data_IF_300303635993
#
_entry.id   IF_300303635993
#
_cell.length_a   1.000
_cell.length_b   1.000
_cell.length_c   1.000
_cell.angle_alpha   90.00
_cell.angle_beta   90.00
_cell.angle_gamma   90.00
#
_symmetry.space_group_name_H-M   'P 1'
#
loop_
_entity.id
_entity.type
_entity.pdbx_description
1 polymer ?
#
# COMPACT_ATOMS: atom_id res chain seq x y z
N UNK A 1 -38.75 0.24 11.04
CA UNK A 1 -38.15 0.38 9.94
C UNK A 1 -38.21 1.33 8.46
N UNK A 2 -39.30 0.71 8.11
CA UNK A 2 -39.15 2.36 6.98
C UNK A 2 -39.47 3.50 7.26
N UNK A 3 -40.51 4.16 8.08
CA UNK A 3 -40.50 5.28 8.97
C UNK A 3 -38.99 6.21 9.44
N UNK A 4 -38.29 4.97 9.95
CA UNK A 4 -36.40 5.47 10.26
C UNK A 4 -35.56 5.79 8.91
N UNK A 5 -35.81 4.89 8.25
CA UNK A 5 -35.36 4.67 6.75
C UNK A 5 -35.38 6.03 6.44
N UNK A 6 -36.69 6.69 5.98
CA UNK A 6 -36.98 7.46 5.33
C UNK A 6 -36.49 8.78 6.17
N UNK A 7 -36.97 8.78 7.93
CA UNK A 7 -35.81 9.80 8.58
C UNK A 7 -34.50 10.23 8.39
N UNK A 8 -33.65 9.02 8.24
CA UNK A 8 -32.08 8.72 7.87
C UNK A 8 -31.93 9.66 6.40
N UNK A 9 -32.80 9.34 5.20
CA UNK A 9 -32.85 9.73 3.90
C UNK A 9 -32.89 11.11 3.97
N UNK A 10 -34.39 11.81 4.66
CA UNK A 10 -34.08 13.08 5.02
C UNK A 10 -33.36 14.00 5.51
N UNK A 11 -32.60 13.07 6.79
CA UNK A 11 -31.59 13.82 7.58
C UNK A 11 -30.26 14.18 6.74
N UNK A 12 -29.78 12.57 5.99
CA UNK A 12 -28.79 12.60 5.28
C UNK A 12 -28.62 13.83 3.89
N UNK A 13 -29.62 14.21 3.14
CA UNK A 13 -29.89 14.89 2.17
C UNK A 13 -30.02 16.93 2.59
N UNK A 14 -30.76 16.43 4.11
CA UNK A 14 -30.90 18.17 4.68
C UNK A 14 -29.23 18.20 5.22
N UNK A 15 -28.52 17.22 5.78
CA UNK A 15 -26.84 17.55 6.26
C UNK A 15 -26.14 18.19 4.83
N UNK A 16 -26.05 17.17 3.84
CA UNK A 16 -25.54 17.64 2.21
C UNK A 16 -26.24 18.92 1.94
N UNK A 17 -27.17 19.75 1.41
CA UNK A 17 -27.82 20.87 1.60
C UNK A 17 -27.14 21.79 2.16
N UNK A 18 -27.30 21.58 3.70
CA UNK A 18 -27.21 22.40 4.53
C UNK A 18 -25.51 22.91 4.75
N UNK A 19 -24.68 21.81 4.31
CA UNK A 19 -23.25 21.73 4.96
C UNK A 19 -22.87 23.23 3.27
N UNK A 20 -23.57 22.52 2.28
CA UNK A 20 -23.04 23.07 1.36
C UNK A 20 -23.28 24.42 1.02
N UNK A 21 -24.31 24.86 1.69
CA UNK A 21 -25.11 26.27 1.84
C UNK A 21 -24.08 26.99 3.10
N UNK A 22 -23.57 26.51 3.89
CA UNK A 22 -22.54 27.12 5.13
C UNK A 22 -21.35 26.93 4.34
N UNK A 23 -20.46 26.48 3.93
CA UNK A 23 -19.31 26.37 3.06
C UNK A 23 -19.77 27.38 1.78
N UNK A 24 -20.69 28.07 1.53
CA UNK A 24 -20.83 28.91 0.36
C UNK A 24 -21.22 30.55 1.26
N UNK A 25 -21.81 30.37 2.23
CA UNK A 25 -21.82 32.03 3.04
C UNK A 25 -20.76 31.76 4.10
N UNK A 26 -19.51 30.53 4.39
CA UNK A 26 -18.85 30.46 4.54
C UNK A 26 -17.54 31.60 3.93
N UNK A 27 -17.38 31.18 2.51
CA UNK A 27 -16.19 31.85 1.90
C UNK A 27 -17.11 33.04 1.46
N UNK A 28 -18.28 33.15 1.27
CA UNK A 28 -18.72 35.31 1.00
C UNK A 28 -18.42 36.03 1.94
N UNK A 29 -18.30 35.61 3.82
CA UNK A 29 -17.80 35.58 4.56
C UNK A 29 -16.23 35.98 4.63
N UNK A 30 -15.79 35.12 4.33
CA UNK A 30 -14.34 35.50 4.45
C UNK A 30 -13.45 36.68 3.60
N UNK A 31 -12.47 36.68 4.03
CA UNK A 31 -11.39 37.46 3.32
C UNK A 31 -11.01 38.09 2.05
N UNK A 32 -12.01 36.84 1.16
CA UNK A 32 -11.18 36.77 -0.09
C UNK A 32 -12.94 36.95 -0.85
N UNK A 33 -12.69 38.32 -1.78
CA UNK A 33 -13.97 38.37 -2.35
C UNK A 33 -13.89 37.81 -3.56
N UNK A 34 -12.78 37.28 -4.40
CA UNK A 34 -12.62 37.31 -5.57
C UNK A 34 -12.31 35.79 -5.68
N UNK A 35 -12.65 34.85 -4.82
CA UNK A 35 -13.33 33.53 -4.83
C UNK A 35 -14.42 32.49 -4.68
N UNK A 36 -14.61 31.46 -5.76
CA UNK A 36 -15.92 30.81 -4.97
C UNK A 36 -15.59 29.47 -4.52
N UNK A 37 -16.46 28.94 -4.02
CA UNK A 37 -16.41 27.57 -3.07
C UNK A 37 -16.02 26.08 -4.24
N UNK A 38 -16.55 26.55 -5.54
CA UNK A 38 -15.65 25.86 -6.50
C UNK A 38 -14.75 25.50 -7.03
N UNK A 39 -14.09 27.09 -6.96
CA UNK A 39 -12.54 27.01 -7.02
C UNK A 39 -11.49 26.92 -5.38
N UNK A 40 -12.63 27.25 -4.53
CA UNK A 40 -11.61 26.49 -3.55
C UNK A 40 -11.48 25.09 -3.11
N UNK A 41 -12.62 24.16 -3.01
CA UNK A 41 -12.19 23.12 -3.08
C UNK A 41 -11.64 22.34 -4.78
N UNK A 42 -10.81 23.59 -5.95
CA UNK A 42 -10.12 23.24 -6.91
C UNK A 42 -8.73 23.19 -6.01
N UNK A 43 -8.83 24.23 -5.24
CA UNK A 43 -7.39 24.43 -4.38
C UNK A 43 -7.11 23.08 -3.33
N UNK A 44 -8.39 22.43 -2.62
CA UNK A 44 -7.88 21.55 -2.01
C UNK A 44 -7.79 20.36 -2.71
N UNK A 45 -8.30 20.09 -3.79
CA UNK A 45 -7.68 18.93 -4.81
C UNK A 45 -6.43 19.25 -5.45
N UNK A 46 -5.72 20.49 -5.57
CA UNK A 46 -4.58 20.62 -5.32
C UNK A 46 -3.13 20.46 -4.50
N UNK A 47 -3.72 20.51 -3.15
CA UNK A 47 -3.57 20.75 -1.73
C UNK A 47 -2.24 21.52 -1.69
N UNK A 48 -2.13 21.87 -0.25
CA UNK A 48 -0.65 21.95 0.01
C UNK A 48 0.68 21.64 0.16
N UNK A 49 1.26 20.43 -0.47
CA UNK A 49 1.63 19.94 -0.51
C UNK A 49 2.91 19.79 -2.31
N UNK A 50 2.99 18.49 -3.00
CA UNK A 50 3.99 18.65 -4.03
C UNK A 50 2.73 18.98 -5.09
N UNK A 51 3.47 19.63 -6.54
CA UNK A 51 2.75 19.82 -7.57
C UNK A 51 2.12 18.76 -8.06
N UNK A 52 1.35 19.02 -8.63
CA UNK A 52 0.30 18.02 -9.18
C UNK A 52 -0.27 18.07 -10.42
N UNK A 53 -0.16 16.90 -11.35
CA UNK A 53 -1.00 17.04 -12.74
C UNK A 53 -2.65 17.34 -12.68
N UNK A 54 -2.14 18.27 -14.15
CA UNK A 54 -4.35 18.48 -14.64
C UNK A 54 -5.10 17.31 -14.49
N UNK A 55 -4.44 15.95 -15.02
CA UNK A 55 -5.44 14.79 -14.50
C UNK A 55 -5.35 14.40 -13.72
N UNK A 56 -4.32 14.48 -12.59
CA UNK A 56 -4.71 13.88 -11.22
C UNK A 56 -5.46 14.81 -10.48
N UNK A 57 -5.74 15.96 -10.57
CA UNK A 57 -6.91 16.70 -10.12
C UNK A 57 -8.04 16.88 -10.71
N UNK A 58 -8.15 16.56 -11.82
CA UNK A 58 -9.57 15.72 -12.31
C UNK A 58 -10.19 14.97 -12.00
N UNK A 59 -9.53 13.87 -11.58
CA UNK A 59 -9.91 12.59 -11.19
C UNK A 59 -10.35 13.00 -9.77
N UNK A 60 -9.77 14.03 -9.24
CA UNK A 60 -10.42 14.04 -7.63
C UNK A 60 -11.39 14.53 -7.63
N UNK A 61 -11.41 15.48 -8.51
CA UNK A 61 -12.72 16.29 -8.57
C UNK A 61 -14.00 15.60 -9.35
N UNK A 62 -13.54 14.54 -9.45
CA UNK A 62 -14.78 13.56 -10.87
C UNK A 62 -14.97 14.26 -11.92
N UNK A 63 -14.38 15.44 -12.70
CA UNK A 63 -14.35 16.04 -13.65
C UNK A 63 -13.60 15.73 -14.89
N UNK A 64 -13.83 16.43 -16.22
CA UNK A 64 -12.91 16.58 -17.47
C UNK A 64 -11.97 16.82 -17.05
N UNK A 65 -10.79 16.80 -17.71
CA UNK A 65 -9.68 17.76 -17.54
C UNK A 65 -9.81 18.96 -18.82
N UNK A 66 -10.47 19.19 -19.33
CA UNK A 66 -10.90 20.12 -20.11
C UNK A 66 -11.41 21.22 -19.30
N UNK A 67 -12.50 20.51 -18.53
CA UNK A 67 -12.85 21.21 -17.07
C UNK A 67 -12.72 22.01 -16.67
N UNK A 68 -11.02 20.99 -15.72
CA UNK A 68 -10.64 21.68 -15.02
C UNK A 68 -9.63 22.83 -15.28
N UNK A 69 -9.50 22.34 -16.52
CA UNK A 69 -8.03 23.58 -17.17
C UNK A 69 -8.93 24.99 -17.23
N UNK A 70 -9.71 25.00 -17.46
CA UNK A 70 -10.70 26.41 -17.19
C UNK A 70 -10.80 26.51 -16.05
N UNK A 71 -11.22 25.98 -15.02
CA UNK A 71 -11.37 26.40 -13.51
C UNK A 71 -9.62 26.85 -13.12
N UNK A 72 -8.57 25.72 -13.27
CA UNK A 72 -7.56 26.42 -13.17
C UNK A 72 -6.58 27.33 -13.70
N UNK A 73 -7.18 27.56 -14.93
CA UNK A 73 -6.58 28.86 -16.01
C UNK A 73 -7.29 30.18 -15.09
N UNK A 74 -8.66 30.12 -14.42
CA UNK A 74 -9.13 31.32 -13.50
C UNK A 74 -8.00 31.70 -12.24
N UNK A 75 -7.80 30.60 -11.42
CA UNK A 75 -7.01 30.35 -10.45
C UNK A 75 -5.76 30.78 -10.19
N UNK A 76 -4.99 30.75 -11.81
CA UNK A 76 -4.00 31.04 -12.27
C UNK A 76 -3.69 32.52 -12.25
N UNK A 77 -4.59 33.21 -13.25
CA UNK A 77 -5.09 34.22 -13.30
C UNK A 77 -4.99 35.30 -11.78
N UNK A 78 -5.99 34.84 -11.28
CA UNK A 78 -5.97 35.12 -9.71
C UNK A 78 -5.29 35.14 -8.55
N UNK A 79 -3.72 34.43 -8.82
CA UNK A 79 -2.90 34.26 -8.43
C UNK A 79 -3.08 33.45 -7.28
N UNK A 80 -3.74 32.13 -6.89
CA UNK A 80 -4.03 31.10 -6.17
C UNK A 80 -3.32 29.61 -6.43
N UNK A 81 -2.88 29.52 -7.93
CA UNK A 81 -2.48 28.72 -8.09
C UNK A 81 -1.15 28.64 -9.13
N UNK A 82 -0.13 28.39 -9.24
CA UNK A 82 0.97 28.16 -10.10
C UNK A 82 1.13 27.22 -11.09
N UNK A 83 1.35 27.46 -12.06
CA UNK A 83 1.41 26.19 -13.63
C UNK A 83 2.66 26.64 -14.02
N UNK A 84 3.55 25.14 -14.08
CA UNK A 84 5.39 25.69 -14.45
C UNK A 84 5.20 23.64 -15.36
N UNK A 85 6.25 24.35 -16.17
CA UNK A 85 6.65 22.99 -16.83
C UNK A 85 7.79 22.30 -15.81
N UNK A 86 6.98 20.64 -15.63
CA UNK A 86 8.16 20.10 -14.75
C UNK A 86 9.53 20.10 -15.41
N UNK A 87 10.28 20.32 -14.23
CA UNK A 87 11.87 20.36 -14.71
C UNK A 87 12.90 18.69 -15.73
N UNK A 88 12.12 17.62 -14.80
CA UNK A 88 12.25 16.33 -15.15
C UNK A 88 11.64 16.44 -16.62
N UNK A 89 10.32 16.51 -16.79
CA UNK A 89 9.37 16.07 -18.22
C UNK A 89 9.15 17.33 -18.70
N UNK A 90 10.12 18.45 -19.41
CA UNK A 90 9.25 19.67 -19.86
C UNK A 90 7.68 19.61 -20.59
N UNK A 91 7.88 18.14 -21.18
CA UNK A 91 6.01 18.02 -21.69
C UNK A 91 5.38 17.63 -20.91
N UNK A 92 5.16 17.84 -19.22
CA UNK A 92 4.46 17.62 -18.16
C UNK A 92 4.10 18.87 -17.58
N UNK A 93 3.26 19.18 -17.57
CA UNK A 93 2.49 20.47 -16.95
C UNK A 93 1.92 19.63 -15.22
N UNK A 94 2.80 20.85 -14.62
CA UNK A 94 2.36 20.50 -13.02
C UNK A 94 1.09 21.94 -12.29
N UNK A 95 0.60 21.64 -11.61
CA UNK A 95 0.04 22.70 -11.07
C UNK A 95 0.29 22.69 -9.20
N UNK A 96 0.66 23.97 -8.37
CA UNK A 96 0.61 23.68 -7.29
C UNK A 96 -0.13 25.35 -6.67
N UNK A 97 -0.36 24.95 -5.32
CA UNK A 97 -0.77 26.52 -4.68
C UNK A 97 0.50 27.45 -4.40
N UNK A 98 -0.16 29.00 -5.01
CA UNK A 98 0.49 29.64 -4.49
C UNK A 98 0.51 29.37 -2.55
N UNK A 99 1.07 30.54 -2.10
CA UNK A 99 1.18 30.76 -0.75
C UNK A 99 -0.55 32.09 -0.38
N UNK A 100 -0.90 32.60 -1.25
CA UNK A 100 -2.06 32.69 -1.45
C UNK A 100 -3.09 31.59 -1.35
N UNK A 101 -3.05 30.78 -2.46
CA UNK A 101 -3.69 29.48 -2.30
C UNK A 101 -3.75 28.48 -1.41
N UNK A 102 -2.66 28.33 -0.84
CA UNK A 102 -2.61 27.57 0.11
C UNK A 102 -2.99 28.33 1.75
N UNK A 103 -3.00 29.11 2.10
CA UNK A 103 -3.74 30.16 2.85
C UNK A 103 -5.37 30.03 3.08
N UNK A 104 -6.02 30.13 1.69
CA UNK A 104 -7.29 29.78 1.66
C UNK A 104 -7.39 28.51 2.15
N UNK A 105 -6.45 27.44 1.46
CA UNK A 105 -6.74 25.83 1.62
C UNK A 105 -7.06 26.04 3.36
N UNK A 106 -6.13 26.09 3.80
CA UNK A 106 -5.69 26.14 5.58
C UNK A 106 -6.91 26.43 6.49
N UNK A 107 -7.46 27.86 5.99
CA UNK A 107 -8.84 28.47 6.78
C UNK A 107 -9.96 27.58 6.27
N UNK A 108 -10.11 27.14 5.16
CA UNK A 108 -11.30 26.46 4.77
C UNK A 108 -11.60 24.95 5.85
N UNK A 109 -10.36 24.07 5.57
CA UNK A 109 -9.82 23.14 6.61
C UNK A 109 -9.88 23.41 7.79
N UNK A 110 -10.05 24.22 8.69
CA UNK A 110 -9.89 25.01 9.62
C UNK A 110 -11.47 25.05 10.15
N UNK A 111 -11.68 25.64 9.06
CA UNK A 111 -13.60 25.85 9.60
C UNK A 111 -14.11 24.48 9.42
N UNK A 112 -13.86 23.83 8.46
CA UNK A 112 -14.37 22.20 8.48
C UNK A 112 -14.31 21.80 10.17
N UNK A 113 -13.05 21.97 10.44
CA UNK A 113 -12.76 21.21 11.96
C UNK A 113 -13.45 21.72 13.03
N UNK A 114 -13.55 23.54 13.27
CA UNK A 114 -14.53 23.76 13.68
C UNK A 114 -15.85 23.52 13.74
N UNK A 115 -16.16 23.54 12.91
CA UNK A 115 -17.83 22.95 12.31
C UNK A 115 -17.83 21.38 13.06
N UNK A 116 -17.03 20.62 12.58
CA UNK A 116 -17.22 19.41 12.96
C UNK A 116 -17.22 19.09 14.49
N UNK A 117 -16.49 19.54 14.91
CA UNK A 117 -16.62 19.42 16.51
C UNK A 117 -17.20 20.36 17.07
N UNK A 118 -18.07 21.64 16.56
CA UNK A 118 -18.92 22.32 17.35
C UNK A 118 -20.56 20.89 17.05
N UNK A 119 -20.36 20.71 16.13
CA UNK A 119 -21.82 19.57 15.59
C UNK A 119 -21.29 18.00 16.42
N UNK A 120 -20.11 18.15 17.28
CA UNK A 120 -20.22 16.76 18.13
C UNK A 120 -20.26 17.18 19.60
N UNK A 121 -20.02 18.38 19.73
CA UNK A 121 -20.45 19.28 21.35
C UNK A 121 -21.68 18.65 21.99
N UNK A 122 -22.46 18.20 21.26
CA UNK A 122 -23.78 17.66 21.11
C UNK A 122 -24.01 16.24 21.41
N UNK A 123 -22.62 15.48 21.78
CA UNK A 123 -22.88 14.28 21.58
C UNK A 123 -21.39 13.96 22.38
N UNK A 124 -21.92 12.75 23.54
CA UNK A 124 -21.50 12.34 24.51
C UNK A 124 -20.03 11.88 24.02
N UNK A 125 -18.79 11.83 24.80
CA UNK A 125 -17.49 11.21 24.35
C UNK A 125 -17.55 9.86 24.10
N UNK A 126 -18.00 8.81 24.62
CA UNK A 126 -18.06 7.17 24.52
C UNK A 126 -19.22 6.95 23.65
N UNK A 127 -20.03 7.95 23.23
CA UNK A 127 -20.41 7.78 21.79
C UNK A 127 -19.96 8.40 20.79
N UNK A 128 -18.87 9.00 20.40
CA UNK A 128 -18.37 9.75 19.02
C UNK A 128 -17.95 8.70 18.55
N UNK A 129 -17.06 7.88 19.33
CA UNK A 129 -16.46 6.54 18.71
C UNK A 129 -17.79 5.50 17.97
N UNK A 130 -18.96 5.58 18.12
CA UNK A 130 -19.74 4.37 17.49
C UNK A 130 -20.14 5.34 16.42
N UNK A 131 -20.39 6.51 17.34
CA UNK A 131 -20.83 7.71 15.30
C UNK A 131 -20.15 7.60 14.59
N UNK A 132 -18.47 7.86 14.61
CA UNK A 132 -17.61 7.79 13.88
C UNK A 132 -18.01 6.53 12.90
N UNK A 133 -17.73 4.85 13.78
CA UNK A 133 -17.61 3.93 13.08
C UNK A 133 -19.08 3.60 12.10
N UNK A 134 -20.41 4.17 12.21
CA UNK A 134 -21.55 4.53 11.93
C UNK A 134 -21.45 5.07 10.54
N UNK A 135 -20.64 6.33 10.70
CA UNK A 135 -21.19 7.53 9.44
C UNK A 135 -19.93 6.25 8.16
N UNK A 136 -18.39 5.79 8.72
CA UNK A 136 -17.79 5.47 8.16
C UNK A 136 -18.25 4.04 7.48
N UNK A 137 -19.30 3.38 8.00
CA UNK A 137 -19.59 1.73 7.71
C UNK A 137 -20.92 2.69 6.08
N UNK A 138 -21.62 3.42 6.44
CA UNK A 138 -22.15 4.29 4.95
C UNK A 138 -21.40 4.68 4.15
N UNK A 139 -20.21 5.38 4.40
CA UNK A 139 -19.34 5.70 3.34
C UNK A 139 -18.32 4.17 2.61
N UNK A 140 -17.97 3.79 3.50
CA UNK A 140 -17.75 2.02 3.01
C UNK A 140 -18.53 1.78 1.99
N UNK A 141 -19.76 1.42 2.53
CA UNK A 141 -20.91 1.14 1.64
C UNK A 141 -21.28 1.48 -0.26
N UNK A 142 -21.07 3.37 0.27
CA UNK A 142 -21.25 4.26 -0.94
C UNK A 142 -19.64 3.71 -1.98
N UNK A 143 -18.88 3.50 -1.44
CA UNK A 143 -17.57 3.18 -1.85
C UNK A 143 -17.17 1.84 -2.29
N UNK A 144 -18.07 0.44 -1.95
CA UNK A 144 -18.46 -0.09 -2.15
C UNK A 144 -19.47 -0.54 -2.64
N UNK A 145 -20.18 0.06 -3.55
CA UNK A 145 -21.49 0.24 -4.51
C UNK A 145 -20.78 0.68 -5.64
N UNK A 146 -19.62 1.88 -5.78
CA UNK A 146 -18.93 2.11 -7.15
C UNK A 146 -17.99 0.40 -7.49
N UNK A 147 -17.92 -0.17 -6.47
CA UNK A 147 -16.79 -1.64 -7.18
C UNK A 147 -18.06 -2.78 -7.08
N UNK A 148 -18.16 -3.25 -7.96
CA UNK A 148 -19.32 -3.84 -8.76
C UNK A 148 -19.16 -5.29 -8.01
N UNK A 149 -17.69 -5.30 -7.42
CA UNK A 149 -17.13 -7.05 -6.76
C UNK A 149 -17.07 -6.39 -5.53
N UNK A 150 -17.79 -7.64 -5.05
CA UNK A 150 -18.21 -8.17 -3.44
C UNK A 150 -17.90 -7.30 -2.10
N UNK A 151 -18.99 -7.07 -1.33
CA UNK A 151 -18.88 -6.80 -0.01
C UNK A 151 -20.13 -7.57 0.77
N UNK A 152 -19.52 -8.41 1.06
CA UNK A 152 -20.32 -9.49 2.54
C UNK A 152 -19.25 -8.72 3.98
N UNK A 153 -19.90 -8.44 5.02
CA UNK A 153 -19.80 -8.34 6.08
C UNK A 153 -19.58 -9.66 6.75
N UNK A 154 -17.89 -10.25 6.71
CA UNK A 154 -17.40 -11.32 7.54
C UNK A 154 -17.16 -11.37 8.48
N UNK A 155 -17.47 -12.38 9.64
CA UNK A 155 -16.91 -11.80 11.06
C UNK A 155 -15.72 -12.39 10.74
N UNK A 156 -14.90 -11.44 11.17
CA UNK A 156 -13.21 -11.44 11.36
C UNK A 156 -12.74 -12.62 11.93
N UNK A 157 -12.61 -13.76 11.10
CA UNK A 157 -11.40 -14.77 12.04
C UNK A 157 -10.28 -14.82 11.03
N UNK A 158 -9.11 -14.89 11.52
CA UNK A 158 -7.98 -15.94 11.33
C UNK A 158 -7.90 -16.95 11.16
N UNK A 159 -8.28 -17.93 9.62
CA UNK A 159 -8.81 -19.25 9.44
C UNK A 159 -7.45 -19.12 9.22
N UNK A 160 -6.74 -20.60 9.65
CA UNK A 160 -5.93 -21.24 8.57
C UNK A 160 -6.53 -21.02 7.31
N UNK A 161 -5.05 -20.96 6.66
CA UNK A 161 -4.71 -20.96 4.97
C UNK A 161 -3.90 -22.07 4.45
N UNK A 162 -3.98 -22.26 3.42
CA UNK A 162 -3.41 -23.94 2.56
C UNK A 162 -2.16 -22.70 1.74
N UNK A 163 -1.16 -23.27 1.60
CA UNK A 163 -0.17 -23.18 0.67
C UNK A 163 0.53 -24.08 0.09
N UNK A 164 0.21 -24.60 -1.35
CA UNK A 164 1.04 -25.64 -1.51
C UNK A 164 0.65 -27.25 -0.84
N UNK A 165 -0.67 -27.09 -0.13
CA UNK A 165 -0.71 -28.07 0.64
C UNK A 165 -0.24 -27.94 2.33
N UNK A 166 0.64 -27.33 2.35
CA UNK A 166 0.98 -27.20 3.56
C UNK A 166 -0.15 -25.97 4.17
N UNK A 167 -0.18 -26.23 5.83
CA UNK A 167 -1.12 -25.76 6.51
C UNK A 167 -0.46 -24.44 7.18
N UNK A 168 -1.14 -22.84 7.11
CA UNK A 168 -0.52 -21.91 7.81
C UNK A 168 -1.41 -21.61 9.04
N UNK A 169 -0.97 -21.81 10.05
CA UNK A 169 -1.98 -21.68 11.09
C UNK A 169 -2.66 -20.40 11.39
N UNK A 170 -1.63 -19.31 11.20
CA UNK A 170 -2.08 -18.02 11.46
C UNK A 170 -1.67 -17.21 10.20
N UNK A 171 -2.60 -16.95 9.46
CA UNK A 171 -2.58 -15.82 7.91
C UNK A 171 -2.04 -14.84 8.26
N UNK A 172 -0.99 -14.45 8.58
CA UNK A 172 -0.57 -13.20 9.23
C UNK A 172 1.30 -13.71 8.96
N UNK A 173 1.83 -12.56 7.37
CA UNK A 173 2.67 -12.66 6.78
C UNK A 173 3.60 -11.71 7.21
N UNK A 174 5.02 -11.94 7.78
CA UNK A 174 5.82 -10.84 7.90
C UNK A 174 6.52 -11.07 6.68
N UNK A 175 6.53 -9.39 5.95
CA UNK A 175 7.65 -9.01 5.09
C UNK A 175 8.93 -9.49 4.68
N UNK A 176 9.35 -10.23 3.76
CA UNK A 176 10.73 -10.12 3.22
C UNK A 176 11.66 -9.09 3.12
N UNK A 177 11.77 -8.04 3.79
CA UNK A 177 12.50 -6.71 3.86
C UNK A 177 14.68 -7.43 3.75
N UNK A 178 14.66 -6.91 2.23
CA UNK A 178 15.89 -6.91 1.47
C UNK A 178 17.06 -6.37 2.77
N UNK A 179 18.64 -5.83 2.55
CA UNK A 179 19.56 -6.22 3.08
C UNK A 179 19.82 -6.08 4.62
N UNK A 180 19.23 -7.36 5.14
CA UNK A 180 19.22 -7.94 6.47
C UNK A 180 18.19 -7.63 7.40
N UNK A 181 17.07 -6.64 6.96
CA UNK A 181 16.34 -6.53 7.89
C UNK A 181 15.45 -7.32 7.95
N UNK A 182 15.02 -8.62 7.37
CA UNK A 182 14.22 -9.78 7.67
C UNK A 182 15.36 -11.10 7.24
N UNK A 183 16.02 -11.10 8.51
CA UNK A 183 17.27 -12.74 8.33
C UNK A 183 16.29 -13.40 8.93
N UNK A 184 17.22 -14.83 9.07
CA UNK A 184 16.30 -16.17 9.97
C UNK A 184 15.72 -15.84 11.32
N UNK A 185 16.05 -14.66 12.00
CA UNK A 185 15.87 -14.45 13.35
C UNK A 185 14.31 -14.11 13.74
N UNK A 186 13.94 -12.66 12.33
CA UNK A 186 12.58 -12.69 12.48
C UNK A 186 11.99 -13.42 11.70
N UNK A 187 12.03 -14.31 10.74
CA UNK A 187 11.65 -15.38 9.54
C UNK A 187 11.13 -16.56 11.18
N UNK A 188 12.11 -16.75 11.79
CA UNK A 188 12.00 -18.07 12.44
C UNK A 188 10.88 -17.66 13.84
N UNK A 189 11.07 -16.76 13.88
CA UNK A 189 10.10 -16.04 15.07
C UNK A 189 9.01 -15.88 14.99
N UNK A 190 8.40 -15.21 13.38
CA UNK A 190 6.97 -14.88 13.24
C UNK A 190 6.53 -16.91 12.88
N UNK A 191 7.09 -17.60 12.32
CA UNK A 191 6.83 -18.92 12.13
C UNK A 191 6.55 -19.92 13.60
N UNK A 192 7.59 -19.44 14.29
CA UNK A 192 7.34 -20.49 15.44
C UNK A 192 6.03 -20.02 16.31
N UNK A 193 5.55 -18.55 16.30
CA UNK A 193 4.49 -18.04 16.32
C UNK A 193 2.77 -18.82 15.27
N UNK A 194 3.43 -19.70 14.60
CA UNK A 194 2.38 -20.53 13.20
C UNK A 194 2.09 -19.30 11.95
N UNK A 195 2.60 -18.13 12.16
CA UNK A 195 3.17 -17.33 11.09
C UNK A 195 3.54 -17.89 9.92
N UNK A 196 3.61 -16.87 8.33
CA UNK A 196 4.58 -16.52 7.48
C UNK A 196 6.06 -15.75 7.81
N UNK A 197 6.63 -16.74 8.17
CA UNK A 197 8.47 -15.56 8.40
C UNK A 197 8.98 -16.06 6.73
N UNK A 198 9.10 -14.52 5.78
CA UNK A 198 9.82 -14.62 4.91
C UNK A 198 11.18 -13.83 5.30
N UNK A 199 12.67 -13.79 4.87
CA UNK A 199 13.48 -13.84 4.17
C UNK A 199 13.74 -13.19 3.28
N UNK A 200 14.62 -11.49 3.37
CA UNK A 200 14.50 -10.98 2.61
C UNK A 200 16.16 -10.96 1.55
N UNK A 201 15.93 -11.81 0.45
CA UNK A 201 17.29 -12.10 -0.26
C UNK A 201 18.20 -11.55 -0.63
N UNK A 202 17.40 -9.75 -0.84
CA UNK A 202 18.18 -8.93 -1.76
C UNK A 202 19.34 -8.48 -1.32
N UNK A 203 20.38 -8.67 -1.49
CA UNK A 203 21.68 -7.92 -1.24
C UNK A 203 21.65 -8.39 0.31
N UNK A 204 21.15 -9.61 0.46
CA UNK A 204 21.21 -9.87 2.13
C UNK A 204 22.82 -10.28 2.84
N UNK A 205 23.60 -10.70 2.30
CA UNK A 205 25.21 -11.23 1.97
C UNK A 205 25.88 -10.09 2.34
N UNK A 206 25.64 -8.48 1.94
CA UNK A 206 26.35 -7.11 2.14
C UNK A 206 27.28 -7.28 3.22
N UNK A 207 26.87 -7.93 4.42
CA UNK A 207 28.12 -7.78 5.64
C UNK A 207 28.50 -8.95 5.81
N UNK A 208 29.27 -9.75 4.78
CA UNK A 208 29.65 -11.08 4.58
C UNK A 208 30.86 -10.87 4.22
N UNK A 209 32.15 -11.58 4.86
CA UNK A 209 33.57 -11.18 4.20
C UNK A 209 33.62 -12.10 3.09
N UNK A 210 34.11 -11.00 1.93
CA UNK A 210 34.40 -11.20 0.74
C UNK A 210 32.88 -10.83 -0.69
N UNK A 211 31.67 -10.36 0.04
CA UNK A 211 30.88 -9.50 -0.54
C UNK A 211 31.35 -8.64 -1.85
N UNK A 212 32.10 -7.52 -1.44
CA UNK A 212 33.00 -6.64 -2.36
C UNK A 212 33.85 -7.12 -3.80
N UNK A 213 33.83 -8.66 -3.53
CA UNK A 213 34.36 -9.49 -4.33
C UNK A 213 33.78 -9.68 -5.37
N UNK A 214 32.62 -10.21 -4.70
CA UNK A 214 31.41 -11.57 -5.58
C UNK A 214 30.71 -11.74 -4.51
N UNK A 215 29.40 -10.38 -5.04
CA UNK A 215 28.10 -10.54 -3.93
C UNK A 215 27.10 -11.46 -4.18
N UNK A 216 27.41 -11.77 -5.69
CA UNK A 216 26.62 -12.96 -5.93
C UNK A 216 26.76 -14.20 -5.41
N UNK A 217 27.83 -14.89 -4.99
CA UNK A 217 27.86 -16.15 -4.63
C UNK A 217 28.12 -16.02 -3.35
N UNK A 218 27.83 -14.77 -2.57
CA UNK A 218 27.84 -14.71 -1.06
C UNK A 218 26.81 -14.55 -0.82
N UNK A 219 25.91 -13.67 -2.19
CA UNK A 219 24.17 -13.35 -1.36
C UNK A 219 23.78 -15.10 -1.43
N UNK A 220 23.99 -16.04 -2.55
CA UNK A 220 23.26 -17.44 -2.93
C UNK A 220 23.93 -18.06 -1.39
N UNK A 221 25.08 -17.89 -0.97
CA UNK A 221 25.30 -19.04 0.69
C UNK A 221 24.29 -18.57 1.44
N UNK A 222 24.23 -16.80 1.63
CA UNK A 222 23.72 -16.43 2.63
C UNK A 222 22.17 -16.88 2.83
N UNK A 223 21.69 -16.85 1.47
CA UNK A 223 20.22 -17.15 1.25
C UNK A 223 20.05 -18.31 1.71
N UNK A 224 20.89 -19.78 1.54
CA UNK A 224 21.07 -21.38 1.73
C UNK A 224 20.82 -20.65 3.50
N UNK A 225 22.25 -20.45 3.77
CA UNK A 225 22.25 -20.60 5.78
C UNK A 225 21.54 -19.67 6.00
N UNK A 226 20.70 -19.00 6.24
CA UNK A 226 19.50 -17.97 6.62
C UNK A 226 18.00 -18.80 6.65
N UNK A 227 17.98 -18.64 5.06
CA UNK A 227 16.55 -19.99 4.88
C UNK A 227 16.62 -21.67 5.83
N UNK A 228 18.07 -21.93 5.94
CA UNK A 228 17.93 -23.64 7.05
C UNK A 228 18.15 -23.33 8.20
N UNK A 229 18.82 -21.83 8.80
CA UNK A 229 18.95 -21.83 10.44
C UNK A 229 17.69 -21.33 10.39
N UNK A 230 16.56 -20.70 9.96
CA UNK A 230 14.94 -20.50 10.38
C UNK A 230 14.39 -21.57 10.28
N UNK A 231 14.47 -22.38 9.67
CA UNK A 231 14.04 -23.92 9.41
C UNK A 231 14.05 -24.72 10.56
N UNK A 232 15.59 -24.66 11.07
CA UNK A 232 16.21 -25.38 12.13
C UNK A 232 15.74 -24.97 13.43
N UNK A 233 15.47 -23.59 13.61
CA UNK A 233 15.03 -22.64 14.81
C UNK A 233 13.45 -23.01 14.78
N UNK A 234 12.61 -23.17 13.57
CA UNK A 234 11.53 -23.68 13.77
C UNK A 234 10.88 -24.76 14.58
N UNK A 235 11.50 -25.79 13.53
CA UNK A 235 11.60 -27.09 14.01
C UNK A 235 11.96 -27.55 15.42
N UNK A 236 13.53 -26.43 15.89
CA UNK A 236 13.79 -27.14 17.52
C UNK A 236 12.91 -26.54 18.46
N UNK A 237 12.27 -25.18 18.10
CA UNK A 237 10.96 -24.73 19.01
C UNK A 237 9.49 -25.37 18.91
N UNK A 238 9.31 -26.09 17.98
CA UNK A 238 8.28 -26.69 17.50
C UNK A 238 7.05 -25.80 16.93
N UNK A 239 7.36 -25.11 16.44
CA UNK A 239 6.70 -24.10 16.12
C UNK A 239 5.44 -24.67 14.58
N UNK A 240 4.55 -24.38 14.36
CA UNK A 240 3.52 -24.88 13.14
C UNK A 240 3.82 -23.83 11.91
N UNK A 241 4.62 -22.53 12.00
CA UNK A 241 4.30 -21.55 10.66
C UNK A 241 5.11 -21.93 9.42
N UNK A 242 5.10 -21.34 8.67
CA UNK A 242 6.06 -21.31 7.52
C UNK A 242 7.16 -20.72 7.82
N UNK A 243 8.32 -21.02 6.80
CA UNK A 243 9.40 -20.28 6.40
C UNK A 243 9.53 -20.41 5.07
N UNK A 244 9.80 -18.92 4.31
CA UNK A 244 10.18 -18.52 3.20
C UNK A 244 11.20 -17.76 2.84
N UNK A 245 11.01 -17.75 1.58
CA UNK A 245 12.39 -15.98 0.89
C UNK A 245 11.14 -15.62 0.15
N UNK A 246 11.40 -13.83 0.49
CA UNK A 246 10.88 -13.01 -0.61
C UNK A 246 12.48 -12.88 -1.90
N UNK A 247 11.76 -12.89 -2.93
CA UNK A 247 13.19 -12.63 -4.16
C UNK A 247 12.26 -11.45 -4.91
N UNK A 248 13.10 -10.30 -5.24
CA UNK A 248 12.82 -9.26 -6.28
C UNK A 248 12.66 -9.95 -7.54
N UNK A 249 12.10 -9.71 -8.22
CA UNK A 249 11.99 -10.78 -9.66
C UNK A 249 12.36 -9.56 -10.96
N UNK A 250 12.71 -8.51 -10.71
CA UNK A 250 13.46 -7.91 -11.74
C UNK A 250 15.27 -7.59 -11.69
N UNK A 251 15.74 -8.70 -10.33
CA UNK A 251 17.12 -8.89 -9.79
C UNK A 251 17.46 -9.71 -11.11
N UNK A 252 18.50 -9.27 -12.29
CA UNK A 252 19.16 -10.28 -12.85
C UNK A 252 19.15 -11.52 -12.88
N UNK A 253 19.65 -12.24 -11.29
CA UNK A 253 19.74 -13.12 -11.02
C UNK A 253 18.89 -14.03 -9.91
N UNK A 254 17.46 -13.44 -9.79
CA UNK A 254 16.79 -14.29 -9.59
C UNK A 254 16.20 -15.45 -9.16
N UNK A 255 16.36 -16.17 -10.01
CA UNK A 255 15.95 -17.57 -10.23
C UNK A 255 17.40 -18.19 -9.61
N UNK A 256 18.22 -17.81 -9.65
CA UNK A 256 19.68 -18.52 -8.93
C UNK A 256 19.12 -18.22 -7.02
N UNK A 257 18.90 -16.87 -7.15
CA UNK A 257 18.05 -16.58 -5.70
C UNK A 257 17.00 -17.35 -4.97
N UNK A 258 15.93 -17.72 -5.85
CA UNK A 258 15.02 -18.67 -6.01
C UNK A 258 15.81 -20.25 -5.59
N UNK A 259 16.47 -20.37 -6.43
CA UNK A 259 17.01 -21.91 -5.92
C UNK A 259 18.09 -22.28 -5.03
N UNK A 260 18.73 -20.71 -4.36
CA UNK A 260 19.61 -21.04 -2.96
C UNK A 260 18.47 -21.09 -2.33
N UNK A 261 17.35 -20.34 -2.17
CA UNK A 261 16.66 -20.51 -1.11
C UNK A 261 15.15 -21.70 -0.93
N UNK A 262 15.29 -22.31 -2.21
CA UNK A 262 15.05 -24.02 -2.05
C UNK A 262 16.08 -24.79 -1.54
N UNK A 263 16.77 -24.73 -1.59
CA UNK A 263 18.22 -25.34 -1.22
C UNK A 263 18.14 -25.10 -0.04
N UNK A 264 18.30 -24.26 1.02
CA UNK A 264 18.07 -24.08 2.13
C UNK A 264 16.77 -24.66 3.03
N UNK A 265 15.58 -24.58 2.18
CA UNK A 265 15.07 -25.73 2.66
C UNK A 265 13.22 -24.40 3.30
N UNK A 266 13.13 -23.53 2.01
CA UNK A 266 12.22 -22.80 1.96
C UNK A 266 11.16 -23.22 1.29
N UNK A 267 9.89 -22.95 2.01
CA UNK A 267 7.94 -23.90 2.09
C UNK A 267 7.68 -22.82 1.07
N UNK A 268 8.30 -21.79 1.01
CA UNK A 268 7.60 -21.11 -0.08
C UNK A 268 8.54 -19.52 -0.41
N UNK A 269 7.90 -18.94 -1.80
CA UNK A 269 8.80 -18.63 -2.47
C UNK A 269 7.86 -17.31 -2.99
N UNK A 270 8.06 -15.89 -2.12
CA UNK A 270 7.30 -14.96 -2.65
C UNK A 270 8.17 -14.05 -3.82
N UNK A 271 7.36 -13.42 -4.86
CA UNK A 271 8.08 -12.70 -5.52
C UNK A 271 7.88 -11.13 -5.61
N UNK A 272 8.69 -10.51 -5.36
CA UNK A 272 8.14 -8.70 -5.85
C UNK A 272 8.49 -8.26 -6.71
N UNK A 273 8.21 -6.85 -7.26
CA UNK A 273 8.88 -6.08 -8.07
C UNK A 273 8.79 -7.15 -9.58
N UNK A 274 8.06 -6.78 -10.42
CA UNK A 274 7.91 -7.51 -11.31
C UNK A 274 6.89 -8.63 -11.49
N UNK A 275 6.86 -9.11 -13.21
CA UNK A 275 5.75 -9.92 -13.32
C UNK A 275 6.95 -11.74 -13.89
N UNK A 276 6.41 -12.74 -12.53
CA UNK A 276 7.16 -13.60 -12.59
C UNK A 276 6.81 -14.87 -13.93
N UNK A 277 6.80 -14.20 -15.20
CA UNK A 277 6.21 -15.09 -15.86
C UNK A 277 6.89 -17.14 -16.11
N UNK A 278 8.54 -16.80 -15.47
CA UNK A 278 8.56 -18.25 -15.93
C UNK A 278 9.44 -18.86 -14.63
N UNK A 279 9.09 -18.29 -12.86
CA UNK A 279 9.47 -18.55 -11.52
C UNK A 279 8.92 -20.07 -11.76
N UNK A 280 7.51 -20.87 -12.56
CA UNK A 280 8.09 -22.22 -12.10
C UNK A 280 9.06 -22.97 -12.71
N UNK A 281 9.90 -22.14 -13.78
CA UNK A 281 11.14 -22.63 -14.28
C UNK A 281 12.18 -23.15 -13.52
N UNK A 282 12.04 -22.32 -12.21
CA UNK A 282 13.08 -22.50 -11.06
C UNK A 282 13.03 -23.22 -10.30
N UNK A 283 11.22 -23.30 -9.80
CA UNK A 283 10.84 -24.62 -8.86
C UNK A 283 10.12 -25.31 -9.32
N UNK A 284 10.57 -26.63 -9.65
CA UNK A 284 9.42 -27.44 -10.01
C UNK A 284 8.77 -28.06 -9.18
N UNK A 285 9.15 -28.26 -7.46
CA UNK A 285 8.38 -28.88 -6.42
C UNK A 285 7.04 -28.04 -6.21
N UNK A 286 5.89 -28.95 -5.95
CA UNK A 286 4.82 -28.54 -6.26
C UNK A 286 4.33 -28.67 -4.97
N UNK A 287 5.20 -28.97 -3.68
CA UNK A 287 5.40 -28.65 -2.53
C UNK A 287 5.84 -27.21 -2.13
N UNK A 288 6.38 -26.62 -2.74
CA UNK A 288 7.13 -25.17 -2.23
C UNK A 288 5.89 -24.20 -2.79
N UNK A 289 5.51 -23.77 -1.33
CA UNK A 289 4.28 -22.54 -2.89
C UNK A 289 4.79 -21.23 -3.46
N UNK A 290 4.62 -21.00 -4.52
CA UNK A 290 4.71 -19.96 -4.98
C UNK A 290 3.64 -18.84 -5.15
N UNK A 291 4.01 -17.40 -4.52
CA UNK A 291 3.39 -16.34 -4.75
C UNK A 291 3.53 -15.35 -4.88
N UNK A 292 3.34 -15.08 -6.37
CA UNK A 292 3.45 -13.71 -6.60
C UNK A 292 2.46 -12.71 -6.17
N UNK A 293 3.83 -11.08 -5.59
CA UNK A 293 3.48 -10.24 -5.14
C UNK A 293 2.65 -9.34 -6.55
N UNK A 294 1.59 -8.72 -6.23
CA UNK A 294 0.84 -7.94 -7.56
C UNK A 294 0.04 -6.54 -7.02
N UNK A 295 0.18 -5.37 -8.18
CA UNK A 295 -1.08 -4.50 -7.58
C UNK A 295 -2.33 -4.11 -8.40
N UNK A 296 -2.26 -5.41 -8.99
CA UNK A 296 -3.46 -5.15 -9.99
C UNK A 296 -4.19 -6.15 -10.75
N UNK A 297 -5.09 -6.55 -10.91
CA UNK A 297 -6.29 -7.63 -11.27
C UNK A 297 -5.61 -8.36 -12.90
N UNK A 298 -5.56 -7.40 -13.56
CA UNK A 298 -4.65 -7.64 -15.25
C UNK A 298 -3.06 -8.56 -14.71
N UNK A 299 -2.46 -8.02 -13.59
CA UNK A 299 -1.29 -8.90 -13.34
C UNK A 299 -1.36 -10.23 -12.76
N UNK A 300 -2.17 -10.18 -11.71
CA UNK A 300 -2.94 -12.02 -11.56
C UNK A 300 -2.96 -12.61 -12.67
N UNK A 301 -4.20 -12.27 -13.62
CA UNK A 301 -4.87 -13.12 -14.68
C UNK A 301 -3.64 -13.01 -15.73
N UNK A 302 -2.66 -12.15 -15.55
CA UNK A 302 -1.44 -12.43 -16.96
C UNK A 302 -0.41 -13.21 -16.35
N UNK A 303 0.05 -13.23 -15.12
CA UNK A 303 0.57 -14.72 -14.55
C UNK A 303 0.26 -16.10 -14.61
N UNK A 304 -0.86 -16.36 -13.76
CA UNK A 304 -1.81 -17.25 -14.05
C UNK A 304 -1.88 -17.79 -15.43
N UNK A 305 -2.65 -16.92 -16.61
CA UNK A 305 -2.66 -17.61 -17.79
C UNK A 305 -0.99 -17.80 -18.53
N UNK A 306 -0.48 -17.45 -18.30
CA UNK A 306 1.08 -17.78 -18.37
C UNK A 306 0.96 -18.65 -17.46
N UNK A 307 1.37 -19.36 -16.43
CA UNK A 307 1.80 -20.61 -15.36
C UNK A 307 0.74 -21.21 -16.07
N UNK A 308 -0.31 -21.24 -16.12
CA UNK A 308 -1.20 -22.58 -16.85
C UNK A 308 -0.83 -23.07 -17.89
N UNK A 309 -0.69 -21.91 -18.90
CA UNK A 309 0.16 -22.70 -20.31
C UNK A 309 1.24 -23.42 -20.61
N UNK A 310 1.80 -22.46 -20.01
CA UNK A 310 3.58 -22.68 -20.34
C UNK A 310 4.42 -24.10 -18.97
N UNK A 311 3.48 -24.29 -18.11
CA UNK A 311 4.05 -24.93 -17.05
C UNK A 311 3.07 -25.62 -16.39
N UNK A 312 2.16 -25.93 -16.76
CA UNK A 312 0.48 -26.87 -16.19
C UNK A 312 0.37 -26.71 -14.64
N UNK A 313 1.03 -25.01 -14.24
CA UNK A 313 1.12 -25.18 -12.70
C UNK A 313 0.24 -23.19 -12.70
N UNK A 314 -0.80 -23.18 -11.62
CA UNK A 314 -1.44 -21.78 -11.12
C UNK A 314 -0.64 -22.06 -10.02
N UNK A 315 -0.77 -20.55 -9.48
CA UNK A 315 -0.09 -19.95 -8.31
C UNK A 315 -0.60 -20.53 -7.51
N UNK A 316 -0.37 -20.55 -6.36
CA UNK A 316 -0.40 -21.35 -4.55
C UNK A 316 -1.28 -19.98 -3.58
N UNK A 317 -0.78 -18.78 -3.88
CA UNK A 317 -1.33 -17.47 -3.91
C UNK A 317 -1.12 -16.62 -4.13
N UNK A 318 -1.96 -15.50 -3.84
CA UNK A 318 -0.90 -14.32 -4.40
C UNK A 318 -0.96 -12.83 -3.43
N UNK A 319 0.11 -11.99 -3.03
CA UNK A 319 0.06 -11.10 -2.56
C UNK A 319 -0.61 -9.59 -3.28
N UNK A 320 -1.23 -9.05 -3.00
CA UNK A 320 -1.71 -7.76 -3.13
C UNK A 320 -0.95 -6.39 -2.29
N UNK A 321 -0.31 -5.66 -3.13
CA UNK A 321 0.38 -4.64 -2.61
C UNK A 321 -0.60 -3.89 -2.69
N UNK A 322 -0.84 -3.20 -1.40
CA UNK A 322 -1.42 -2.05 -1.73
C UNK A 322 -0.39 -0.77 -1.74
N UNK A 323 -1.62 0.31 -1.94
CA UNK A 323 -0.31 1.68 -2.18
C UNK A 323 -0.19 2.54 -1.33
N UNK A 324 -0.56 2.12 0.32
CA UNK A 324 0.29 2.33 1.37
C UNK A 324 1.29 1.37 2.14
N UNK A 325 2.30 0.82 1.33
CA UNK A 325 3.64 -0.58 1.66
C UNK A 325 4.58 0.84 1.87
N UNK A 326 5.71 0.32 2.04
CA UNK A 326 6.84 1.28 2.01
C UNK A 326 7.60 0.01 1.19
N UNK A 327 8.96 0.88 0.85
CA UNK A 327 9.61 0.37 0.15
C UNK A 327 9.50 0.31 -1.69
N UNK A 328 9.58 -0.18 -2.31
CA UNK A 328 8.96 -0.61 -3.72
C UNK A 328 8.03 -0.73 -4.04
N UNK A 329 7.00 0.12 -4.49
CA UNK A 329 5.81 0.34 -5.00
C UNK A 329 5.25 -0.78 -6.43
N UNK A 330 4.32 -1.22 -6.39
CA UNK A 330 3.82 -1.42 -7.79
C UNK A 330 3.15 -0.25 -8.56
N UNK A 331 3.28 0.84 -8.28
CA UNK A 331 2.76 1.83 -9.04
C UNK A 331 3.65 3.14 -8.88
N UNK A 332 2.67 3.69 -10.40
CA UNK A 332 3.92 5.15 -10.47
C UNK A 332 3.32 6.06 -9.83
N UNK A 333 4.00 7.03 -9.13
CA UNK A 333 3.60 8.60 -7.97
C UNK A 333 2.77 8.92 -8.95
N UNK A 334 1.94 9.04 -10.04
CA UNK A 334 1.24 9.56 -10.54
C UNK A 334 -0.53 8.98 -10.03
N UNK A 335 -0.21 8.06 -9.94
CA UNK A 335 -1.19 6.80 -9.97
C UNK A 335 -1.59 6.53 -7.93
N UNK A 336 -0.26 7.01 -7.13
CA UNK A 336 -0.93 6.41 -5.95
C UNK A 336 -1.77 7.18 -5.66
N UNK A 337 -2.38 8.71 -5.09
CA UNK A 337 -3.55 8.69 -4.90
C UNK A 337 -4.70 8.16 -5.18
N UNK A 338 -4.84 8.35 -6.50
CA UNK A 338 -6.29 7.05 -7.10
C UNK A 338 -5.82 5.89 -6.45
N UNK A 339 -5.15 5.04 -6.69
CA UNK A 339 -4.65 3.93 -5.95
C UNK A 339 -5.16 3.93 -4.34
N UNK A 340 -4.77 4.79 -4.06
CA UNK A 340 -4.79 4.64 -2.32
C UNK A 340 -6.55 4.82 -2.02
N UNK A 341 -7.45 5.91 -3.11
CA UNK A 341 -9.06 5.63 -2.87
C UNK A 341 -9.62 4.68 -3.70
N UNK A 342 -8.97 4.09 -4.49
CA UNK A 342 -9.55 2.80 -4.96
C UNK A 342 -9.20 1.26 -4.39
N UNK A 343 -8.12 1.64 -3.43
CA UNK A 343 -7.24 0.14 -3.02
C UNK A 343 -8.57 -0.80 -2.27
N UNK A 344 -9.21 -0.74 -2.00
CA UNK A 344 -10.48 -1.41 -0.95
C UNK A 344 -10.98 -2.54 -2.95
N UNK A 345 -11.66 -1.65 -3.67
CA UNK A 345 -12.04 -2.00 -4.87
C UNK A 345 -11.12 -2.68 -5.73
N UNK A 346 -9.43 -2.27 -5.22
CA UNK A 346 -8.88 -3.32 -6.45
C UNK A 346 -8.29 -4.99 -5.78
N UNK A 347 -8.43 -4.91 -4.42
CA UNK A 347 -8.48 -5.73 -3.60
C UNK A 347 -9.76 -7.00 -3.75
N UNK A 348 -11.10 -6.09 -4.10
CA UNK A 348 -12.12 -7.05 -4.31
C UNK A 348 -11.88 -7.61 -6.02
N UNK A 349 -11.48 -6.71 -6.84
CA UNK A 349 -11.15 -7.14 -8.00
C UNK A 349 -10.24 -8.20 -8.08
N UNK A 350 -9.25 -7.79 -7.57
CA UNK A 350 -8.39 -9.15 -7.55
C UNK A 350 -8.72 -10.37 -6.86
N UNK A 351 -9.60 -10.24 -5.85
CA UNK A 351 -10.11 -11.46 -5.29
C UNK A 351 -11.70 -12.34 -6.36
N UNK A 352 -12.12 -11.76 -6.93
CA UNK A 352 -13.03 -11.95 -8.01
C UNK A 352 -12.06 -13.17 -8.87
N UNK A 353 -10.91 -12.15 -9.89
CA UNK A 353 -10.24 -12.75 -10.44
C UNK A 353 -9.35 -14.48 -9.77
N UNK A 354 -9.16 -14.31 -8.67
CA UNK A 354 -8.82 -15.49 -8.33
C UNK A 354 -9.70 -16.14 -7.80
N UNK A 355 -10.63 -15.92 -7.45
CA UNK A 355 -11.96 -16.93 -6.88
C UNK A 355 -12.49 -17.96 -8.11
N UNK A 356 -11.17 -17.67 -9.76
CA UNK A 356 -11.33 -18.50 -10.78
C UNK A 356 -10.55 -19.58 -10.60
N UNK A 357 -9.94 -20.26 -9.58
CA UNK A 357 -8.78 -21.08 -9.66
C UNK A 357 -8.56 -21.86 -7.86
N UNK A 358 -8.67 -22.74 -8.55
CA UNK A 358 -9.17 -23.67 -7.10
C UNK A 358 -7.73 -22.95 -5.99
N UNK A 359 -8.38 -23.22 -5.15
CA UNK A 359 -7.17 -23.00 -3.69
C UNK A 359 -6.39 -21.62 -3.41
N UNK A 360 -6.97 -20.64 -4.55
CA UNK A 360 -5.16 -19.44 -4.26
C UNK A 360 -6.00 -18.45 -3.09
N UNK A 361 -5.54 -18.16 -2.11
CA UNK A 361 -5.73 -17.12 -1.30
C UNK A 361 -5.15 -16.22 -2.05
N UNK A 362 -5.71 -14.67 -1.35
CA UNK A 362 -5.23 -13.73 -1.49
C UNK A 362 -4.84 -13.15 0.04
N UNK A 363 -3.13 -12.39 -0.06
CA UNK A 363 -2.83 -12.13 1.22
C UNK A 363 -2.86 -10.67 0.86
N UNK A 364 -3.10 -9.72 1.76
CA UNK A 364 -3.07 -8.34 1.27
C UNK A 364 -2.14 -7.70 2.45
N UNK A 365 -1.40 -6.64 1.65
CA UNK A 365 -0.23 -6.10 2.51
C UNK A 365 -0.74 -4.64 2.31
N UNK A 366 0.30 -3.48 2.87
CA UNK A 366 0.31 -2.18 2.57
C UNK A 366 -0.75 -1.10 3.29
N UNK A 367 0.00 -0.27 4.43
CA UNK A 367 -1.47 0.15 5.35
C UNK A 367 -1.71 -0.42 6.29
N UNK A 368 -1.26 -1.40 6.70
CA UNK A 368 -2.23 -2.28 8.22
C UNK A 368 -0.85 -2.45 8.99
N UNK A 369 -1.68 -1.83 10.10
CA UNK A 369 -0.88 -1.84 11.76
C UNK A 369 -1.62 -2.43 12.78
N UNK A 370 -3.10 -2.39 12.65
CA UNK A 370 -3.85 -2.73 13.68
C UNK A 370 -4.87 -3.88 13.11
N UNK A 371 -5.60 -4.66 14.35
CA UNK A 371 -6.70 -5.10 13.73
C UNK A 371 -7.70 -4.68 12.86
N UNK A 372 -8.34 -3.34 13.27
CA UNK A 372 -9.22 -2.59 12.32
C UNK A 372 -8.83 -2.43 10.93
N UNK A 373 -7.64 -2.60 11.02
CA UNK A 373 -6.89 -2.22 9.50
C UNK A 373 -7.38 -3.80 8.56
N UNK A 374 -7.01 -4.76 9.59
CA UNK A 374 -6.83 -6.48 9.09
C UNK A 374 -8.40 -6.47 8.97
N UNK A 375 -9.24 -6.34 9.89
CA UNK A 375 -11.00 -6.41 9.35
C UNK A 375 -11.42 -5.94 8.42
N UNK A 376 -11.13 -4.51 7.90
CA UNK A 376 -11.45 -4.24 6.66
C UNK A 376 -10.49 -4.58 5.85
N UNK A 377 -9.33 -4.90 5.22
CA UNK A 377 -9.24 -5.67 4.38
C UNK A 377 -9.66 -7.16 4.13
N UNK A 378 -10.37 -7.49 5.02
CA UNK A 378 -10.83 -9.17 4.85
C UNK A 378 -12.46 -8.48 4.37
N UNK A 379 -13.02 -7.70 5.04
CA UNK A 379 -14.24 -7.43 4.27
C UNK A 379 -14.33 -7.42 2.73
N UNK A 380 -13.13 -6.95 2.38
CA UNK A 380 -13.00 -6.64 0.87
C UNK A 380 -12.40 -8.13 0.27
N UNK A 381 -11.97 -9.25 0.70
CA UNK A 381 -11.99 -10.31 0.16
C UNK A 381 -10.11 -10.79 0.56
N UNK A 382 -9.38 -9.87 1.76
CA UNK A 382 -8.52 -11.15 2.37
C UNK A 382 -8.49 -12.13 2.29
N UNK A 383 -7.93 -13.31 2.64
CA UNK A 383 -7.78 -14.36 3.12
C UNK A 383 -6.65 -14.63 4.18
N UNK A 384 -5.42 -13.59 4.21
CA UNK A 384 -4.54 -13.56 5.24
C UNK A 384 -4.21 -12.09 5.03
N UNK A 385 -3.37 -11.65 5.73
CA UNK A 385 -2.69 -10.12 5.86
C UNK A 385 -1.02 -9.82 5.58
N UNK A 386 -0.45 -9.14 4.99
CA UNK A 386 1.17 -8.92 5.12
C UNK A 386 1.34 -7.43 5.88
N UNK A 387 2.28 -7.65 6.74
CA UNK A 387 3.27 -6.62 7.30
C UNK A 387 4.61 -6.50 6.75
N UNK A 388 5.20 -5.33 6.91
CA UNK A 388 6.67 -5.35 6.52
C UNK A 388 7.07 -4.38 7.95
N UNK A 389 6.85 -2.91 7.49
CA UNK A 389 7.15 -1.75 8.37
C UNK A 389 6.85 -1.97 10.07
N UNK A 390 5.47 -2.76 10.09
CA UNK A 390 5.10 -3.23 11.84
C UNK A 390 6.27 -4.07 12.33
N UNK A 391 6.99 -5.01 11.62
CA UNK A 391 7.67 -6.10 12.08
C UNK A 391 9.10 -5.61 12.48
N UNK A 392 9.37 -4.55 11.55
CA UNK A 392 10.92 -3.52 11.87
C UNK A 392 11.16 -3.09 13.14
N UNK A 393 10.00 -2.96 13.63
CA UNK A 393 9.84 -2.67 15.02
C UNK A 393 10.13 -3.69 16.38
N UNK A 394 9.80 -4.80 15.91
CA UNK A 394 10.39 -5.97 16.90
C UNK A 394 11.62 -6.29 17.69
N UNK A 395 11.74 -7.02 18.65
CA UNK A 395 12.59 -6.64 18.93
C UNK A 395 13.67 -8.51 18.00
N UNK A 396 12.85 -9.55 17.33
CA UNK A 396 13.34 -10.36 16.61
C UNK A 396 13.76 -9.81 14.83
N UNK A 397 13.62 -8.41 14.69
CA UNK A 397 13.70 -7.87 13.48
C UNK A 397 15.36 -7.85 13.26
N UNK A 398 16.14 -8.64 12.32
CA UNK A 398 17.16 -8.46 11.90
C UNK A 398 18.53 -7.08 12.17
N UNK A 399 17.41 -6.21 11.73
CA UNK A 399 17.80 -4.49 11.53
C UNK A 399 18.68 -4.63 13.08
N UNK A 400 19.44 -3.61 13.06
CA UNK A 400 20.71 -2.75 13.47
C UNK A 400 19.53 -1.71 15.11
N UNK A 401 19.87 -1.72 15.78
CA UNK A 401 18.48 -0.63 16.92
C UNK A 401 18.53 0.88 16.51
N UNK A 402 19.56 0.93 15.75
CA UNK A 402 19.13 2.32 15.52
C UNK A 402 18.41 2.89 14.03
N UNK A 403 18.61 1.50 13.30
CA UNK A 403 16.87 1.74 12.38
C UNK A 403 15.87 1.37 12.84
N UNK A 404 15.92 0.63 13.94
CA UNK A 404 14.30 0.44 14.76
C UNK A 404 13.68 1.46 15.37
N UNK A 405 14.71 2.20 15.92
CA UNK A 405 14.42 4.15 16.40
C UNK A 405 14.19 4.89 15.81
N UNK A 406 14.34 4.43 14.23
CA UNK A 406 14.29 5.48 13.26
C UNK A 406 12.59 4.99 12.79
N UNK A 407 12.14 4.13 12.86
CA UNK A 407 10.89 3.87 12.73
C UNK A 407 9.93 3.83 13.86
N UNK A 408 10.07 4.12 15.27
CA UNK A 408 9.87 4.41 16.52
C UNK A 408 9.75 5.63 16.50
N UNK A 409 10.42 6.42 15.91
CA UNK A 409 10.57 8.39 16.22
C UNK A 409 9.99 8.89 14.84
N UNK A 410 9.55 8.49 13.94
CA UNK A 410 9.06 8.91 12.73
C UNK A 410 7.82 9.01 12.58
N UNK A 411 7.62 10.40 12.32
CA UNK A 411 6.29 10.56 11.73
C UNK A 411 5.46 10.61 10.66
N UNK A 412 4.20 11.12 10.07
CA UNK A 412 3.76 11.22 8.64
C UNK A 412 4.84 11.91 7.87
N UNK A 413 5.34 12.91 8.97
CA UNK A 413 6.32 14.29 7.66
C UNK A 413 7.67 13.43 7.68
N UNK A 414 8.01 12.39 8.04
CA UNK A 414 9.16 11.86 8.09
C UNK A 414 9.29 10.59 7.10
N UNK A 415 8.37 10.91 6.22
CA UNK A 415 7.62 9.44 5.25
C UNK A 415 7.80 10.42 3.19
N UNK A 416 8.83 10.20 2.93
CA UNK A 416 8.87 10.89 1.47
C UNK A 416 8.47 9.35 0.45
N UNK A 417 7.73 9.46 -0.83
CA UNK A 417 8.33 9.06 -2.18
C UNK A 417 9.16 9.61 -2.96
N UNK A 418 9.93 9.13 -3.36
CA UNK A 418 11.49 8.86 -4.44
C UNK A 418 11.13 8.18 -5.41
N UNK A 419 11.79 8.61 -6.52
CA UNK A 419 11.95 6.94 -7.59
C UNK A 419 13.53 6.97 -8.25
N UNK A 420 13.32 5.38 -7.73
CA UNK A 420 14.26 5.26 -7.78
C UNK A 420 14.79 4.87 -9.43
N UNK A 421 16.56 4.75 -9.64
CA UNK A 421 17.24 4.48 -10.88
C UNK A 421 16.41 3.75 -11.86
N UNK A 422 15.58 2.56 -11.23
CA UNK A 422 14.49 1.52 -11.85
C UNK A 422 13.35 2.41 -12.57
N UNK A 423 12.84 3.77 -12.33
CA UNK A 423 11.90 4.62 -12.70
C UNK A 423 10.87 4.24 -12.07
N UNK A 424 11.46 3.29 -10.39
CA UNK A 424 9.77 2.73 -9.79
C UNK A 424 9.83 3.81 -8.25
N UNK A 425 8.42 3.86 -8.30
CA UNK A 425 8.14 4.59 -6.55
C UNK A 425 8.32 3.89 -5.29
N UNK A 426 9.25 4.81 -4.71
CA UNK A 426 10.16 4.33 -3.38
C UNK A 426 9.40 4.49 -1.90
N UNK A 427 8.87 4.35 -1.53
CA UNK A 427 8.56 4.57 -0.31
C UNK A 427 9.54 4.95 0.69
N UNK A 428 10.30 5.99 1.23
CA UNK A 428 11.59 5.91 2.29
C UNK A 428 11.32 6.71 3.51
N UNK A 429 11.88 6.84 4.37
CA UNK A 429 12.20 7.72 5.36
C UNK A 429 13.06 8.72 4.77
N UNK A 430 12.68 9.82 4.87
CA UNK A 430 13.42 11.60 4.65
C UNK A 430 14.78 11.16 5.13
N UNK A 431 15.68 11.51 4.64
CA UNK A 431 17.38 11.53 5.09
C UNK A 431 18.09 12.65 4.06
N UNK A 432 19.27 13.23 4.30
CA UNK A 432 20.26 13.70 3.09
C UNK A 432 20.55 12.81 1.86
N UNK A 433 20.25 11.31 2.20
CA UNK A 433 20.58 10.67 0.81
C UNK A 433 19.20 10.90 -0.14
N UNK A 434 17.72 10.60 0.71
CA UNK A 434 16.79 10.94 0.11
C UNK A 434 16.43 11.78 -0.86
N UNK A 435 16.92 13.21 -0.18
CA UNK A 435 16.92 14.44 -0.34
C UNK A 435 18.05 14.81 -1.75
N UNK A 436 19.23 13.91 -1.67
CA UNK A 436 19.81 14.43 -2.78
C UNK A 436 19.36 13.41 -4.21
N UNK A 437 19.06 12.17 -4.06
CA UNK A 437 18.30 11.73 -5.17
C UNK A 437 17.12 12.41 -5.64
N UNK A 438 16.72 12.75 -4.57
CA UNK A 438 15.10 13.78 -5.11
C UNK A 438 15.50 14.28 -6.03
N UNK A 439 16.71 15.18 -5.62
CA UNK A 439 17.29 16.49 -6.27
C UNK A 439 17.96 16.21 -7.29
N UNK A 440 18.43 15.08 -7.63
CA UNK A 440 19.30 14.51 -8.79
C UNK A 440 18.37 14.21 -10.18
N UNK A 441 17.67 14.27 -9.98
CA UNK A 441 16.63 14.00 -11.22
C UNK A 441 16.71 13.24 -12.36
N UNK A 442 18.15 12.39 -11.93
CA UNK A 442 18.71 11.20 -12.91
C UNK A 442 18.00 10.35 -13.56
N UNK A 443 18.00 10.76 -14.68
CA UNK A 443 17.38 10.00 -15.81
C UNK A 443 18.62 8.99 -16.63
N UNK A 444 19.32 8.93 -15.78
CA UNK A 444 20.42 7.77 -16.54
C UNK A 444 20.08 6.69 -17.39
#
# INVERSE_FOLDING_TARGET
MDREIRKLNDTLVNIFNTVMKMEEEAIQKASYDDISITEVHTLEAIGTGRARTMTHVANILGIKVSTLTTAVGRLVKKGYVRRFRDEADRRMVKISLSERGARVVREHEAFHEAMIRAALSGIPEDSISRFVESVGSINDFLLMRRSTAYARKREFKLSAMKLAGNELPVPIVQAGMSIGVAGSRLAAAVALEGGLGLIGTSEIGWRTKGYDKDPLTVNLRVIEEEVARARKNVEAGGGRGLVGAAVMWTHRDAGKYVKAAVKGGAQVIVTSAGLPKDLPAYCSDRKIALIPTISSRRAASAITKTWTQKYNRTPDGFIFQGPLAAGLLGFKESELEKACGDRYKIIAEVKAELGKLENCPLIVGGGIACREDAEKVYDYGADGIMMGTRFVATEECDAVRRYKELYLNCTENDVTIIRSPMKTSVRVMKNSFADSLAATGRED
#
